data_IF_239448844041
#
_entry.id   IF_239448844041
#
_cell.length_a   1.000
_cell.length_b   1.000
_cell.length_c   1.000
_cell.angle_alpha   90.00
_cell.angle_beta   90.00
_cell.angle_gamma   90.00
#
_symmetry.space_group_name_H-M   'P 1'
#
loop_
_entity.id
_entity.type
_entity.pdbx_description
1 polymer ?
#
# COMPACT_ATOMS: atom_id res chain seq x y z
N UNK A 1 -0.85 -13.95 -12.09
CA UNK A 1 -0.23 -12.59 -11.45
C UNK A 1 -0.89 -12.69 -10.38
N UNK A 2 -0.43 -11.66 -9.84
CA UNK A 2 -1.29 -11.28 -8.17
C UNK A 2 -3.23 -11.40 -8.01
N UNK A 3 -3.28 -10.68 -9.56
CA UNK A 3 -5.02 -10.22 -9.60
C UNK A 3 -5.32 -11.83 -10.40
N UNK A 4 -4.77 -12.68 -10.67
CA UNK A 4 -5.34 -13.86 -10.90
C UNK A 4 -5.47 -15.37 -9.78
N UNK A 5 -4.72 -14.44 -8.88
CA UNK A 5 -4.43 -15.26 -7.46
C UNK A 5 -5.84 -14.84 -6.61
N UNK A 6 -6.19 -13.79 -7.00
CA UNK A 6 -7.68 -13.02 -6.03
C UNK A 6 -9.19 -13.78 -6.76
N UNK A 7 -8.86 -14.39 -8.19
CA UNK A 7 -10.10 -14.44 -9.34
C UNK A 7 -10.34 -16.09 -8.69
N UNK A 8 -12.23 -16.32 -8.86
CA UNK A 8 -11.94 -17.73 -9.46
C UNK A 8 -11.89 -18.63 -10.96
N UNK A 9 -11.28 -19.33 -11.30
CA UNK A 9 -11.64 -19.67 -12.97
C UNK A 9 -12.77 -19.62 -13.63
N UNK A 10 -13.23 -18.84 -14.20
CA UNK A 10 -12.22 -18.79 -15.44
C UNK A 10 -11.13 -17.45 -15.40
N UNK A 11 -11.74 -16.18 -14.73
CA UNK A 11 -10.88 -14.89 -14.53
C UNK A 11 -9.97 -15.31 -13.86
N UNK A 12 -9.73 -16.29 -13.08
CA UNK A 12 -8.30 -16.58 -12.52
C UNK A 12 -7.71 -17.72 -11.69
N UNK A 13 -7.29 -18.16 -11.12
CA UNK A 13 -6.54 -19.61 -10.57
C UNK A 13 -7.12 -19.43 -8.97
N UNK A 14 -7.60 -18.78 -8.36
CA UNK A 14 -8.04 -19.11 -7.04
C UNK A 14 -8.96 -20.49 -6.72
N UNK A 15 -7.79 -21.02 -5.47
CA UNK A 15 -8.64 -22.05 -4.83
C UNK A 15 -10.45 -22.30 -4.56
N UNK A 16 -10.76 -23.10 -4.54
CA UNK A 16 -12.16 -23.12 -4.62
C UNK A 16 -12.88 -24.02 -2.53
N UNK A 17 -13.01 -22.70 -1.51
CA UNK A 17 -13.36 -23.28 -0.87
C UNK A 17 -14.71 -22.55 0.02
N UNK A 18 -15.08 -23.23 0.78
CA UNK A 18 -16.25 -22.56 1.89
C UNK A 18 -15.84 -22.14 2.83
N UNK A 19 -15.76 -21.21 3.41
CA UNK A 19 -14.80 -20.31 4.56
C UNK A 19 -15.46 -19.18 4.88
N UNK A 20 -15.00 -18.62 5.73
CA UNK A 20 -14.90 -17.11 6.26
C UNK A 20 -15.46 -16.53 5.06
N UNK A 21 -14.93 -16.44 4.67
CA UNK A 21 -15.51 -15.34 3.25
C UNK A 21 -16.53 -15.87 2.76
N UNK A 22 -17.27 -16.66 2.52
CA UNK A 22 -18.70 -16.92 2.22
C UNK A 22 -19.41 -17.61 3.55
N UNK A 23 -19.77 -16.98 4.05
CA UNK A 23 -20.10 -16.75 5.72
C UNK A 23 -20.35 -18.53 5.94
N UNK A 24 -18.95 -18.84 6.15
CA UNK A 24 -18.95 -20.65 5.70
C UNK A 24 -19.68 -21.97 5.48
N UNK A 25 -19.89 -21.30 4.24
CA UNK A 25 -21.09 -21.96 3.37
C UNK A 25 -22.42 -21.51 3.11
N UNK A 26 -22.82 -20.41 3.65
CA UNK A 26 -24.36 -19.71 3.65
C UNK A 26 -24.25 -18.95 2.71
N UNK A 27 -23.76 -18.16 1.73
CA UNK A 27 -23.46 -17.76 0.53
C UNK A 27 -22.24 -18.04 -0.32
N UNK A 28 -21.89 -19.68 -0.48
CA UNK A 28 -21.09 -19.94 -1.56
C UNK A 28 -20.94 -19.67 -2.70
N UNK A 29 -22.40 -20.12 -3.28
CA UNK A 29 -22.63 -20.09 -4.43
C UNK A 29 -22.71 -18.80 -5.46
N UNK A 30 -23.09 -17.80 -4.62
CA UNK A 30 -23.33 -16.17 -4.85
C UNK A 30 -21.65 -16.02 -5.08
N UNK A 31 -21.03 -16.09 -3.91
CA UNK A 31 -19.29 -15.77 -3.30
C UNK A 31 -18.80 -16.36 -4.31
N UNK A 32 -19.07 -17.60 -4.91
CA UNK A 32 -17.79 -17.96 -6.04
C UNK A 32 -18.15 -17.62 -7.68
N UNK A 33 -19.82 -17.10 -7.72
CA UNK A 33 -19.79 -16.51 -8.62
C UNK A 33 -19.52 -14.70 -8.82
N UNK A 34 -20.32 -14.31 -8.21
CA UNK A 34 -20.36 -13.11 -8.07
C UNK A 34 -19.40 -12.35 -7.22
N UNK A 35 -19.36 -12.37 -5.98
CA UNK A 35 -18.98 -11.53 -4.36
C UNK A 35 -17.76 -11.61 -4.33
N UNK A 36 -16.82 -12.26 -5.13
CA UNK A 36 -15.53 -12.66 -5.15
C UNK A 36 -14.83 -11.39 -5.71
N UNK A 37 -15.55 -10.30 -6.58
CA UNK A 37 -15.14 -9.78 -7.46
C UNK A 37 -14.77 -8.26 -6.58
N UNK A 38 -15.65 -8.39 -5.63
CA UNK A 38 -15.57 -6.88 -4.49
C UNK A 38 -13.94 -6.84 -3.80
N UNK A 39 -12.79 -8.12 -3.99
CA UNK A 39 -11.55 -8.31 -3.82
C UNK A 39 -11.12 -7.13 -4.34
N UNK A 40 -10.30 -6.09 -3.73
CA UNK A 40 -9.67 -5.00 -4.17
C UNK A 40 -7.96 -5.80 -3.79
N UNK A 41 -7.55 -5.35 -5.28
CA UNK A 41 -5.79 -6.00 -5.20
C UNK A 41 -4.92 -4.34 -4.93
N UNK A 42 -4.14 -4.26 -3.71
CA UNK A 42 -3.26 -2.99 -4.11
C UNK A 42 -1.84 -3.33 -4.17
N UNK A 43 -1.35 -3.18 -5.25
CA UNK A 43 0.47 -3.46 -5.12
C UNK A 43 1.47 -2.32 -4.96
N UNK A 44 2.35 -2.75 -4.08
CA UNK A 44 3.60 -2.16 -3.70
C UNK A 44 4.40 -1.86 -5.03
N UNK A 45 5.12 -0.57 -4.83
CA UNK A 45 5.91 0.01 -6.13
C UNK A 45 7.48 0.14 -4.85
N UNK A 46 8.12 -0.46 -4.37
CA UNK A 46 9.22 -0.30 -3.45
C UNK A 46 10.45 -0.66 -4.07
N UNK A 47 10.88 -1.20 -5.25
CA UNK A 47 11.81 -1.11 -5.67
C UNK A 47 11.94 -0.03 -7.35
N UNK A 48 13.63 -0.05 -7.24
CA UNK A 48 13.95 0.83 -8.53
C UNK A 48 13.23 -0.01 -9.82
N UNK A 49 13.59 -1.10 -9.98
CA UNK A 49 13.00 -2.14 -11.08
C UNK A 49 11.34 -2.27 -10.95
N UNK A 50 10.71 -2.06 -10.36
CA UNK A 50 9.52 -1.77 -9.68
C UNK A 50 9.03 -0.04 -10.19
N UNK A 51 9.45 0.52 -9.90
CA UNK A 51 9.04 2.15 -10.39
C UNK A 51 9.84 2.27 -11.83
N UNK A 52 10.53 1.64 -12.72
CA UNK A 52 10.81 1.72 -13.94
C UNK A 52 9.85 0.88 -15.04
N UNK A 53 8.96 -0.04 -14.47
CA UNK A 53 8.25 -0.93 -14.84
C UNK A 53 6.60 -0.37 -14.03
N UNK A 54 6.00 0.84 -13.77
CA UNK A 54 5.31 1.69 -12.69
C UNK A 54 4.14 1.39 -14.12
N UNK A 55 4.36 1.81 -15.29
CA UNK A 55 3.58 2.25 -16.22
C UNK A 55 2.95 1.20 -16.75
N UNK A 56 3.52 0.19 -16.78
CA UNK A 56 3.24 -1.45 -17.39
C UNK A 56 2.55 -1.90 -16.25
N UNK A 57 2.45 -1.79 -15.04
CA UNK A 57 2.01 -2.37 -14.08
C UNK A 57 0.59 -1.55 -13.42
N UNK A 58 0.37 -0.33 -13.74
CA UNK A 58 -0.48 0.35 -13.43
C UNK A 58 -1.51 0.32 -14.52
N UNK A 59 -0.95 -0.47 -15.95
CA UNK A 59 -2.09 -1.12 -16.97
C UNK A 59 -2.53 -2.20 -16.96
N UNK A 60 -2.38 -3.21 -15.71
CA UNK A 60 -3.16 -4.15 -15.74
C UNK A 60 -4.14 -4.21 -15.05
N UNK A 61 -5.32 -4.81 -15.90
CA UNK A 61 -6.22 -5.12 -15.29
C UNK A 61 -6.71 -5.89 -13.98
N UNK A 62 -7.61 -4.94 -13.27
CA UNK A 62 -7.78 -5.87 -11.88
C UNK A 62 -7.00 -5.12 -10.58
N UNK A 63 -6.04 -4.52 -11.05
CA UNK A 63 -5.45 -3.81 -9.97
C UNK A 63 -5.80 -2.61 -9.70
N UNK A 64 -6.67 -2.54 -8.61
CA UNK A 64 -7.35 -1.23 -8.01
C UNK A 64 -6.31 -0.11 -7.42
N UNK A 65 -5.44 -0.33 -7.24
CA UNK A 65 -4.40 1.25 -6.74
C UNK A 65 -2.90 0.48 -6.85
N UNK A 66 -1.72 1.56 -6.42
CA UNK A 66 -0.69 1.22 -6.40
C UNK A 66 -0.57 1.51 -4.95
N UNK A 67 0.81 1.26 -4.49
CA UNK A 67 1.25 1.43 -3.09
C UNK A 67 2.76 1.93 -2.84
N UNK A 68 3.16 2.86 -2.60
CA UNK A 68 4.68 3.18 -2.41
C UNK A 68 5.22 2.98 -0.84
N UNK A 69 5.62 1.61 -0.82
CA UNK A 69 6.62 1.71 0.24
C UNK A 69 7.71 2.43 0.42
N UNK A 70 7.87 3.66 1.11
CA UNK A 70 8.51 4.12 1.38
C UNK A 70 10.32 4.12 1.62
N UNK A 71 10.04 3.49 2.45
CA UNK A 71 11.14 2.52 3.40
C UNK A 71 11.86 1.82 2.65
N UNK A 72 11.38 0.97 2.10
CA UNK A 72 11.99 0.00 1.01
C UNK A 72 12.26 0.78 -0.38
N UNK A 73 11.40 1.51 -0.99
CA UNK A 73 11.75 2.29 -2.35
C UNK A 73 13.23 2.96 -1.99
N UNK A 74 13.04 4.13 -0.84
CA UNK A 74 14.14 4.83 -0.57
C UNK A 74 15.55 3.73 -0.54
N UNK A 75 15.57 2.46 0.39
CA UNK A 75 16.66 1.81 0.41
C UNK A 75 17.37 1.07 -0.89
N UNK A 76 15.91 1.07 -1.98
CA UNK A 76 16.48 -0.03 -3.01
C UNK A 76 17.00 1.03 -3.90
N UNK A 77 16.48 2.53 -3.75
CA UNK A 77 17.71 3.72 -4.37
C UNK A 77 18.43 4.32 -4.14
N UNK A 78 18.96 3.30 -2.76
CA UNK A 78 20.36 4.24 -2.03
C UNK A 78 20.54 5.34 -1.14
N UNK A 79 19.27 5.30 -1.20
CA UNK A 79 18.77 7.01 -0.73
C UNK A 79 18.02 6.66 0.88
N UNK A 80 18.42 5.89 1.72
CA UNK A 80 17.37 5.67 2.84
C UNK A 80 17.18 6.37 3.54
N UNK A 81 15.81 6.17 3.55
CA UNK A 81 15.35 7.62 4.49
C UNK A 81 15.46 9.05 4.91
N UNK A 82 16.28 9.14 2.85
CA UNK A 82 16.14 10.81 2.60
C UNK A 82 15.23 11.04 2.07
N UNK A 83 13.50 11.37 2.74
CA UNK A 83 13.23 11.44 2.13
C UNK A 83 12.82 12.87 1.05
N UNK A 84 13.92 13.55 1.06
CA UNK A 84 13.95 14.76 0.25
C UNK A 84 14.77 14.68 -1.08
N UNK A 85 15.81 13.65 -0.67
CA UNK A 85 16.77 13.03 -1.98
C UNK A 85 15.90 13.46 -3.22
N UNK A 86 16.18 14.03 -4.52
CA UNK A 86 15.75 14.01 -5.42
C UNK A 86 15.31 12.97 -6.33
N UNK A 87 16.65 11.88 -5.81
CA UNK A 87 16.73 10.35 -6.68
C UNK A 87 15.03 9.87 -6.03
N UNK A 88 14.76 10.20 -4.95
CA UNK A 88 13.48 9.40 -4.19
C UNK A 88 12.26 10.15 -4.40
N UNK A 89 12.30 11.58 -4.93
CA UNK A 89 11.06 12.57 -5.54
C UNK A 89 10.81 12.30 -6.20
N UNK A 90 12.00 12.18 -7.34
CA UNK A 90 12.16 11.64 -9.12
C UNK A 90 11.11 10.44 -9.03
N UNK A 91 11.31 9.22 -8.36
CA UNK A 91 10.76 8.28 -7.92
C UNK A 91 9.03 8.38 -7.86
N UNK A 92 8.81 8.86 -7.21
CA UNK A 92 7.41 9.05 -6.41
C UNK A 92 6.97 9.72 -7.30
N UNK A 93 7.39 11.01 -8.26
CA UNK A 93 6.67 11.71 -8.97
C UNK A 93 6.62 10.82 -10.02
N UNK A 94 7.45 9.91 -10.79
CA UNK A 94 7.19 8.74 -12.07
C UNK A 94 5.85 7.29 -11.58
N UNK A 95 5.82 7.29 -10.40
CA UNK A 95 5.16 6.63 -9.67
C UNK A 95 3.67 7.44 -9.98
N UNK A 96 3.30 8.42 -9.46
CA UNK A 96 2.09 9.28 -9.55
C UNK A 96 1.65 9.63 -10.96
N UNK A 97 2.55 9.49 -11.65
CA UNK A 97 2.09 10.52 -13.07
C UNK A 97 1.66 9.34 -13.69
N UNK A 98 2.27 7.84 -13.01
CA UNK A 98 1.89 6.70 -14.02
C UNK A 98 0.59 6.30 -13.26
N UNK A 99 0.42 6.24 -11.95
CA UNK A 99 -0.90 5.93 -11.47
C UNK A 99 -2.55 6.78 -12.34
N UNK A 100 -1.79 8.34 -12.33
CA UNK A 100 -2.98 9.35 -12.76
C UNK A 100 -2.69 8.87 -14.23
N UNK A 101 -2.38 9.12 -15.03
CA UNK A 101 -2.36 8.46 -16.49
C UNK A 101 -3.47 6.58 -16.60
N UNK A 102 -3.02 5.87 -15.72
CA UNK A 102 -3.94 4.76 -15.85
C UNK A 102 -5.30 5.13 -15.12
N UNK A 103 -5.50 6.31 -14.26
CA UNK A 103 -6.58 6.55 -13.58
C UNK A 103 -6.90 5.36 -12.31
N UNK A 104 -5.62 4.77 -12.19
CA UNK A 104 -5.10 3.56 -10.78
C UNK A 104 -4.78 4.99 -9.60
N UNK A 105 -5.31 4.86 -8.37
CA UNK A 105 -4.73 5.83 -7.28
C UNK A 105 -4.04 5.29 -6.51
N UNK A 106 -2.92 5.94 -6.32
CA UNK A 106 -1.43 5.87 -5.39
C UNK A 106 -1.66 6.04 -3.99
N UNK A 107 -1.22 5.70 -3.42
CA UNK A 107 -1.05 5.74 -1.88
C UNK A 107 0.39 5.79 -1.37
N UNK A 108 0.06 5.58 -0.04
CA UNK A 108 2.32 5.54 0.60
C UNK A 108 1.67 5.53 2.31
N UNK A 109 2.53 5.21 2.80
CA UNK A 109 2.68 5.55 4.24
C UNK A 109 3.58 5.97 4.82
N UNK A 110 3.24 6.76 5.59
CA UNK A 110 3.99 7.63 6.87
C UNK A 110 4.02 7.24 8.67
N UNK A 111 5.01 6.74 9.17
CA UNK A 111 4.84 6.36 10.34
C UNK A 111 4.96 7.19 11.48
N UNK A 112 5.70 8.52 11.25
CA UNK A 112 5.78 9.51 12.22
C UNK A 112 5.08 10.83 11.57
N UNK A 113 4.80 11.69 12.48
CA UNK A 113 4.85 13.10 12.00
C UNK A 113 5.06 13.64 11.12
N UNK A 114 6.64 13.33 10.99
CA UNK A 114 7.61 13.87 9.59
C UNK A 114 7.33 13.50 9.01
N UNK A 115 7.24 12.16 8.85
CA UNK A 115 7.16 11.43 7.73
C UNK A 115 5.79 11.74 7.26
N UNK A 116 4.54 11.67 7.89
CA UNK A 116 3.50 12.43 7.51
C UNK A 116 3.43 14.04 6.65
N UNK A 117 3.88 14.65 7.17
CA UNK A 117 4.42 15.43 6.72
C UNK A 117 4.89 15.83 5.52
N UNK A 118 6.00 14.94 5.07
CA UNK A 118 7.31 15.09 4.27
C UNK A 118 6.39 14.60 2.93
N UNK A 119 6.02 13.50 3.09
CA UNK A 119 5.55 12.34 2.37
C UNK A 119 3.78 13.00 1.80
N UNK A 120 3.02 13.34 2.86
CA UNK A 120 1.61 13.77 2.21
C UNK A 120 1.35 14.59 1.53
N UNK A 121 2.51 15.49 1.44
CA UNK A 121 2.97 16.64 0.57
C UNK A 121 3.20 16.54 -0.75
N UNK A 122 3.03 15.20 -1.39
CA UNK A 122 3.92 14.99 -2.44
C UNK A 122 2.34 14.47 -3.90
N UNK A 123 1.39 13.96 -3.29
CA UNK A 123 0.55 14.60 -4.20
C UNK A 123 -0.01 13.29 -3.92
N UNK A 124 -0.08 12.14 -3.13
CA UNK A 124 -0.56 10.70 -3.07
C UNK A 124 -2.12 10.61 -2.95
N UNK A 125 -3.22 9.98 -3.28
CA UNK A 125 -4.53 10.03 -3.17
C UNK A 125 -5.24 9.15 -2.04
N UNK A 126 -3.91 8.42 -1.15
CA UNK A 126 -4.01 7.63 -0.26
C UNK A 126 -3.11 7.56 0.49
N UNK A 127 -3.40 7.50 2.28
CA UNK A 127 -2.20 7.65 2.86
C UNK A 127 -2.13 6.98 4.73
N UNK A 128 -1.62 5.57 4.70
CA UNK A 128 -1.95 4.87 5.93
C UNK A 128 -0.74 5.91 7.27
N UNK A 129 -1.34 6.40 7.79
CA UNK A 129 -1.20 7.83 8.78
C UNK A 129 -0.92 6.93 9.89
N UNK A 130 0.12 6.25 9.84
CA UNK A 130 0.64 5.70 11.38
C UNK A 130 0.54 4.56 11.66
N UNK A 131 1.24 3.68 12.54
CA UNK A 131 1.04 2.10 12.74
C UNK A 131 0.76 1.87 14.50
N UNK A 132 0.00 1.33 14.53
CA UNK A 132 -0.21 0.87 15.86
C UNK A 132 0.49 0.54 16.85
N UNK A 133 1.72 -0.29 16.47
CA UNK A 133 2.72 0.01 17.60
C UNK A 133 3.87 1.01 17.51
N UNK A 134 3.54 1.80 16.70
CA UNK A 134 4.50 3.26 16.86
C UNK A 134 3.24 4.32 17.60
N UNK A 135 2.06 3.82 17.80
CA UNK A 135 1.59 4.79 18.62
C UNK A 135 1.59 4.55 19.96
N UNK A 136 1.50 2.91 19.92
CA UNK A 136 2.13 2.54 21.52
C UNK A 136 3.06 2.75 22.09
N UNK A 137 3.89 3.03 21.13
CA UNK A 137 5.55 3.25 21.97
C UNK A 137 5.52 4.48 21.94
N UNK A 138 5.10 5.66 21.34
CA UNK A 138 5.11 6.85 21.84
C UNK A 138 4.53 7.34 22.63
N UNK A 139 2.99 6.91 22.74
CA UNK A 139 2.24 7.22 23.69
C UNK A 139 3.08 6.81 25.40
N UNK A 140 3.99 5.12 25.07
CA UNK A 140 4.41 5.01 26.64
C UNK A 140 5.59 5.96 26.42
N UNK A 141 6.19 6.27 25.74
CA UNK A 141 7.50 7.48 25.86
C UNK A 141 6.98 8.61 26.28
N UNK A 142 5.50 9.66 26.07
CA UNK A 142 5.44 10.54 26.76
C UNK A 142 4.86 9.87 28.31
N UNK A 143 4.40 8.88 28.34
CA UNK A 143 3.84 8.62 29.58
C UNK A 143 5.67 8.58 30.96
N UNK A 144 6.15 8.02 30.32
CA UNK A 144 7.89 8.11 31.06
C UNK A 144 7.88 9.52 31.46
N UNK A 145 7.92 9.95 30.06
CA UNK A 145 8.79 11.61 30.69
C UNK A 145 7.74 12.22 31.42
N UNK A 146 6.58 12.22 31.28
CA UNK A 146 5.48 12.90 32.33
C UNK A 146 5.44 12.20 33.80
N UNK A 147 6.31 10.87 34.12
CA UNK A 147 6.19 10.66 35.19
C UNK A 147 8.15 11.47 35.46
N UNK A 148 8.71 11.38 35.31
CA UNK A 148 10.23 11.90 35.34
C UNK A 148 10.08 12.94 36.20
N UNK A 149 8.83 14.08 35.72
CA UNK A 149 8.67 14.85 36.00
C UNK A 149 8.32 15.81 37.22
N UNK A 150 7.33 14.11 38.01
CA UNK A 150 6.70 14.13 38.81
C UNK A 150 7.31 13.35 40.10
N UNK A 151 8.34 11.97 39.85
CA UNK A 151 8.62 11.28 40.39
C UNK A 151 10.13 11.22 40.49
#
# INVERSE_FOLDING_TARGET
GAVGATRYPPEGDRGVAAARAADYGRNFESYVREDHREVSVIVQIESETAVDNVADIAAVDGIDALFVGPADLSASLGVFAEWTDPTFLEAIETVIDAGEAAGVPVGTLGTTPEQIQALGSLGFDYMVAGADFTHLVEGQKRSLEAAEDVV
#
